data_IF_202628612118
#
_entry.id   IF_202628612118
#
_cell.length_a   1.000
_cell.length_b   1.000
_cell.length_c   1.000
_cell.angle_alpha   90.00
_cell.angle_beta   90.00
_cell.angle_gamma   90.00
#
_symmetry.space_group_name_H-M   'P 1'
#
loop_
_entity.id
_entity.type
_entity.pdbx_description
1 polymer ?
#
# COMPACT_ATOMS: atom_id res chain seq x y z
N UNK A 1 11.45 -21.01 12.15
CA UNK A 1 10.39 -20.63 11.62
C UNK A 1 11.11 -19.37 11.25
N UNK A 2 11.54 -18.87 9.63
CA UNK A 2 11.64 -17.90 8.86
C UNK A 2 10.60 -17.34 8.46
N UNK A 3 10.32 -16.00 9.28
CA UNK A 3 9.38 -15.01 9.03
C UNK A 3 10.14 -14.65 7.22
N UNK A 4 8.63 -14.98 6.82
CA UNK A 4 9.07 -14.94 4.88
C UNK A 4 8.88 -13.89 4.29
N UNK A 5 9.56 -13.01 5.10
CA UNK A 5 9.90 -11.46 4.66
C UNK A 5 10.19 -11.32 3.11
N UNK A 6 9.77 -10.61 2.49
CA UNK A 6 10.04 -10.31 0.87
C UNK A 6 11.26 -9.09 1.37
N UNK A 7 12.49 -9.06 1.80
CA UNK A 7 13.50 -7.93 1.91
C UNK A 7 13.45 -7.16 0.52
N UNK A 8 13.66 -8.21 -0.80
CA UNK A 8 13.99 -7.36 -1.58
C UNK A 8 12.77 -7.26 -2.66
N UNK A 9 11.64 -7.18 -2.27
CA UNK A 9 10.01 -6.81 -2.97
C UNK A 9 10.25 -4.95 -2.96
N UNK A 10 10.33 -4.86 -3.92
CA UNK A 10 10.27 -3.40 -5.06
C UNK A 10 8.55 -2.33 -4.93
N UNK A 11 8.27 -3.58 -5.44
CA UNK A 11 6.90 -3.38 -6.09
C UNK A 11 5.90 -4.50 -5.09
N UNK A 12 4.69 -3.66 -5.13
CA UNK A 12 3.23 -4.63 -4.64
C UNK A 12 2.27 -3.56 -4.98
N UNK A 13 1.55 -5.55 -5.69
CA UNK A 13 0.36 -5.03 -6.10
C UNK A 13 -0.80 -5.33 -5.41
N UNK A 14 -1.73 -4.45 -4.77
CA UNK A 14 -3.34 -5.16 -4.46
C UNK A 14 -4.13 -4.68 -5.05
N UNK A 15 -5.15 -6.00 -5.60
CA UNK A 15 -6.06 -5.67 -6.67
C UNK A 15 -7.40 -6.07 -5.59
N UNK A 16 -8.48 -5.79 -5.89
CA UNK A 16 -9.79 -6.31 -5.47
C UNK A 16 -10.13 -6.95 -4.24
N UNK A 17 -8.83 -6.72 -2.95
CA UNK A 17 -9.29 -6.74 -1.42
C UNK A 17 -10.26 -6.21 -1.00
N UNK A 18 -11.58 -6.48 -1.61
CA UNK A 18 -12.63 -5.95 -0.91
C UNK A 18 -12.66 -5.58 0.97
N UNK A 19 -12.23 -6.78 1.48
CA UNK A 19 -12.42 -7.10 3.01
C UNK A 19 -11.19 -6.56 3.65
N UNK A 20 -9.72 -5.91 2.66
CA UNK A 20 -8.49 -5.66 3.41
C UNK A 20 -9.21 -4.27 4.47
N UNK A 21 -9.32 -3.65 5.44
CA UNK A 21 -9.41 -2.67 5.85
C UNK A 21 -8.56 -2.01 5.92
N UNK A 22 -7.52 -2.37 6.81
CA UNK A 22 -5.96 -1.72 7.05
C UNK A 22 -5.14 -2.77 6.65
N UNK A 23 -3.33 -2.00 6.82
CA UNK A 23 -2.92 -2.32 5.58
C UNK A 23 -2.07 -3.68 6.41
N UNK A 24 -1.61 -4.58 6.17
CA UNK A 24 -1.12 -5.95 6.03
C UNK A 24 -0.21 -5.20 7.17
N UNK A 25 0.13 -6.43 8.39
CA UNK A 25 1.20 -6.22 9.74
C UNK A 25 2.22 -6.93 9.06
N UNK A 26 3.47 -6.33 8.90
CA UNK A 26 4.75 -6.56 8.19
C UNK A 26 5.42 -6.07 7.04
N UNK A 27 4.40 -4.41 6.77
CA UNK A 27 4.91 -4.37 5.29
C UNK A 27 5.58 -3.46 5.59
N UNK A 28 5.92 -2.71 6.95
CA UNK A 28 7.09 -1.98 7.48
C UNK A 28 8.51 -2.44 7.32
N UNK A 29 8.78 -4.09 7.10
CA UNK A 29 9.82 -5.16 7.00
C UNK A 29 10.19 -4.82 5.45
N UNK A 30 9.19 -4.04 4.49
CA UNK A 30 9.39 -4.59 3.17
C UNK A 30 10.65 -2.86 3.04
N UNK A 31 11.60 -2.87 3.25
CA UNK A 31 12.66 -2.10 3.38
C UNK A 31 12.62 -1.03 2.19
N UNK A 32 12.79 -2.11 0.74
CA UNK A 32 12.42 -1.84 -0.45
C UNK A 32 11.92 -1.43 -1.40
N UNK A 33 10.66 -1.63 -0.72
CA UNK A 33 9.04 -1.14 -1.65
C UNK A 33 9.68 0.30 -1.94
N UNK A 34 9.32 0.24 -3.35
CA UNK A 34 8.84 1.88 -3.63
C UNK A 34 8.07 2.06 -4.43
N UNK A 35 7.09 0.79 -4.94
CA UNK A 35 5.81 1.08 -5.60
C UNK A 35 5.00 0.32 -4.66
N UNK A 36 3.62 1.03 -4.79
CA UNK A 36 2.35 0.51 -4.01
C UNK A 36 1.27 1.29 -5.14
N UNK A 37 1.17 0.00 -5.47
CA UNK A 37 -0.26 0.05 -6.58
C UNK A 37 -1.88 -0.67 -5.72
N UNK A 38 -2.59 0.17 -5.95
CA UNK A 38 -4.08 -0.50 -5.36
C UNK A 38 -5.20 -0.45 -6.60
N UNK A 39 -5.61 -1.59 -6.96
CA UNK A 39 -6.13 -1.55 -8.06
C UNK A 39 -7.60 -2.26 -7.13
N UNK A 40 -8.78 -1.28 -7.82
CA UNK A 40 -10.20 -1.59 -7.49
C UNK A 40 -10.25 -1.80 -5.86
N UNK A 41 -9.56 -1.13 -4.83
CA UNK A 41 -9.71 -1.37 -3.71
C UNK A 41 -10.79 -0.47 -2.51
N UNK A 42 -11.19 -1.19 -1.54
CA UNK A 42 -12.11 0.16 -1.03
C UNK A 42 -12.14 1.36 -0.57
N UNK A 43 -12.90 2.67 -1.30
CA UNK A 43 -12.08 3.69 -0.90
C UNK A 43 -12.25 4.13 0.66
N UNK A 44 -12.96 3.36 1.43
CA UNK A 44 -12.21 3.69 2.94
C UNK A 44 -10.81 3.66 3.29
N UNK A 45 -10.06 2.83 2.41
CA UNK A 45 -8.58 1.99 2.89
C UNK A 45 -7.99 3.02 1.76
N UNK A 46 -8.16 3.47 0.58
CA UNK A 46 -7.26 4.23 -0.06
C UNK A 46 -7.70 5.86 0.65
N UNK A 47 -8.55 6.29 1.36
CA UNK A 47 -8.59 7.46 1.96
C UNK A 47 -7.96 7.63 3.33
N UNK A 48 -7.88 6.37 3.90
CA UNK A 48 -6.95 6.23 4.95
C UNK A 48 -5.51 6.44 4.50
N UNK A 49 -5.05 6.08 3.69
CA UNK A 49 -3.85 6.06 2.48
C UNK A 49 -3.40 8.07 2.29
N UNK A 50 -4.34 8.48 1.59
CA UNK A 50 -4.42 9.71 1.29
C UNK A 50 -4.50 10.53 2.31
N UNK A 51 -5.44 10.24 3.51
CA UNK A 51 -5.23 11.06 4.95
C UNK A 51 -3.52 10.87 5.53
N UNK A 52 -3.00 10.27 5.33
CA UNK A 52 -1.49 9.70 6.05
C UNK A 52 -1.59 9.70 7.24
N UNK A 53 -2.73 9.08 8.10
CA UNK A 53 -3.06 9.23 9.44
C UNK A 53 -2.51 8.17 10.12
N UNK A 54 -2.10 7.64 11.34
CA UNK A 54 -1.97 6.37 12.03
C UNK A 54 -0.42 5.69 11.39
N UNK A 55 -0.27 4.69 11.68
CA UNK A 55 1.03 3.46 11.09
C UNK A 55 1.25 3.79 10.02
N UNK A 56 0.34 4.24 8.71
CA UNK A 56 0.81 4.50 7.52
C UNK A 56 1.68 5.39 7.65
N UNK A 57 1.74 6.73 7.97
CA UNK A 57 2.35 7.53 8.09
C UNK A 57 4.31 7.40 7.80
N UNK A 58 4.50 6.56 8.23
CA UNK A 58 5.95 5.79 8.56
C UNK A 58 5.69 4.85 7.00
N UNK A 59 5.48 4.32 6.31
CA UNK A 59 5.43 3.56 5.32
C UNK A 59 5.67 4.85 3.53
N UNK A 60 4.43 5.27 3.85
CA UNK A 60 3.66 6.30 3.07
C UNK A 60 4.99 7.38 2.61
N UNK A 61 5.76 7.61 3.58
CA UNK A 61 7.19 8.07 3.39
C UNK A 61 8.19 7.58 2.65
N UNK A 62 8.36 6.47 2.48
CA UNK A 62 9.31 5.38 2.29
C UNK A 62 8.96 5.36 0.63
N UNK A 63 7.77 4.97 0.29
CA UNK A 63 7.26 4.62 -1.06
C UNK A 63 7.35 5.57 -1.89
N UNK A 64 7.99 6.01 -2.68
CA UNK A 64 8.40 6.87 -3.71
C UNK A 64 7.07 7.34 -4.49
N UNK A 65 6.42 5.96 -4.90
CA UNK A 65 5.18 5.75 -5.79
C UNK A 65 3.65 5.08 -4.98
N UNK A 66 3.01 5.70 -5.28
CA UNK A 66 1.72 5.22 -4.89
C UNK A 66 0.32 5.39 -5.48
N UNK A 67 -0.05 4.87 -6.36
CA UNK A 67 -1.25 4.65 -7.31
C UNK A 67 -2.49 4.29 -6.62
N UNK A 68 -3.52 4.74 -6.72
CA UNK A 68 -4.93 3.84 -6.83
C UNK A 68 -5.46 4.03 -8.42
N UNK A 69 -5.61 2.98 -8.54
CA UNK A 69 -6.83 2.75 -10.10
C UNK A 69 -8.36 2.26 -9.48
N UNK A 70 -9.16 2.75 -9.84
CA UNK A 70 -10.24 2.55 -9.38
C UNK A 70 -11.30 2.74 -10.85
N UNK A 71 -11.60 1.56 -11.67
CA UNK A 71 -12.07 1.60 -12.89
C UNK A 71 -11.00 1.82 -14.06
N UNK A 72 -11.42 3.05 -14.42
CA UNK A 72 -10.55 3.67 -15.48
C UNK A 72 -9.96 4.78 -15.21
N UNK A 73 -10.33 5.16 -13.58
CA UNK A 73 -9.54 6.63 -12.75
C UNK A 73 -8.37 5.85 -12.29
N UNK A 74 -6.87 6.73 -12.39
CA UNK A 74 -5.78 6.94 -11.48
C UNK A 74 -5.79 7.83 -11.06
N UNK A 75 -5.53 7.68 -9.80
CA UNK A 75 -4.87 8.64 -8.09
C UNK A 75 -3.64 8.46 -7.92
N UNK A 76 -2.95 9.80 -7.72
CA UNK A 76 -1.45 9.80 -7.50
C UNK A 76 -1.96 9.83 -5.70
N UNK A 77 -1.08 8.88 -4.49
CA UNK A 77 -1.26 9.07 -3.47
C UNK A 77 0.35 9.48 -2.80
N UNK A 78 0.96 9.88 -3.44
CA UNK A 78 2.68 10.03 -3.33
C UNK A 78 2.75 11.31 -2.41
#
# INVERSE_FOLDING_TARGET
MEDAHCPCLQKLIIRHCKELKQVPIGIDNLNHLNELFLCDMPEKFVAQLRKKVGELRHLLHRISYIRSYQGQSMEDLS
#
